data_IF_063347320950
#
_entry.id   IF_063347320950
#
_cell.length_a   1.000
_cell.length_b   1.000
_cell.length_c   1.000
_cell.angle_alpha   90.00
_cell.angle_beta   90.00
_cell.angle_gamma   90.00
#
_symmetry.space_group_name_H-M   'P 1'
#
loop_
_entity.id
_entity.type
_entity.pdbx_description
1 polymer ?
#
# COMPACT_ATOMS: atom_id res chain seq x y z
N UNK A 1 13.03 15.51 11.30
CA UNK A 1 13.18 16.03 10.66
C UNK A 1 12.71 16.81 10.18
N UNK A 2 13.50 18.12 9.70
CA UNK A 2 11.80 18.70 9.06
C UNK A 2 11.66 18.39 7.61
N UNK A 3 12.31 17.89 6.99
CA UNK A 3 11.83 16.91 5.61
C UNK A 3 10.69 15.67 5.94
N UNK A 4 10.56 15.42 6.98
CA UNK A 4 9.92 14.33 7.45
C UNK A 4 8.11 14.86 7.75
N UNK A 5 8.76 16.23 8.09
CA UNK A 5 7.60 16.84 8.77
C UNK A 5 6.69 17.39 7.42
N UNK A 6 7.49 18.06 6.81
CA UNK A 6 7.19 18.12 4.92
C UNK A 6 6.35 17.13 4.57
N UNK A 7 7.06 15.98 4.33
CA UNK A 7 5.81 14.64 3.84
C UNK A 7 4.65 14.48 4.59
N UNK A 8 4.82 14.17 6.04
CA UNK A 8 4.20 13.88 6.77
C UNK A 8 2.60 15.28 6.96
N UNK A 9 3.05 16.27 6.11
CA UNK A 9 1.59 17.24 5.73
C UNK A 9 1.00 16.76 4.71
N UNK A 10 2.23 16.88 3.66
CA UNK A 10 1.45 16.31 2.37
C UNK A 10 0.69 15.09 2.41
N UNK A 11 1.56 13.62 2.49
CA UNK A 11 0.63 12.50 3.15
C UNK A 11 -0.56 12.70 3.92
N UNK A 12 -0.69 13.97 4.88
CA UNK A 12 -2.05 13.97 5.66
C UNK A 12 -2.72 14.48 4.36
N UNK A 13 -2.72 15.40 3.67
CA UNK A 13 -3.70 15.82 2.80
C UNK A 13 -3.79 14.44 1.68
N UNK A 14 -3.10 13.80 1.45
CA UNK A 14 -3.43 12.86 0.59
C UNK A 14 -4.26 11.36 1.02
N UNK A 15 -3.98 11.50 2.04
CA UNK A 15 -4.55 10.38 3.08
C UNK A 15 -5.90 9.64 2.39
N UNK A 16 -7.10 10.48 2.61
CA UNK A 16 -8.48 10.00 2.12
C UNK A 16 -8.64 9.36 1.01
N UNK A 17 -7.76 10.15 -0.30
CA UNK A 17 -7.24 9.81 -1.73
C UNK A 17 -6.98 7.91 -1.13
N UNK A 18 -5.19 8.00 -0.60
CA UNK A 18 -4.72 6.71 -0.80
C UNK A 18 -5.24 5.47 -0.05
N UNK A 19 -5.88 6.12 0.84
CA UNK A 19 -6.76 5.29 2.11
C UNK A 19 -8.00 4.22 1.30
N UNK A 20 -8.97 5.57 0.53
CA UNK A 20 -9.58 4.66 -0.21
C UNK A 20 -9.20 3.42 -1.60
N UNK A 21 -8.03 4.14 -2.13
CA UNK A 21 -7.17 3.73 -3.17
C UNK A 21 -7.07 2.29 -3.28
N UNK A 22 -6.93 1.95 -1.53
CA UNK A 22 -6.52 0.77 -1.27
C UNK A 22 -7.28 -0.50 -1.85
N UNK A 23 -9.13 -0.27 -2.22
CA UNK A 23 -9.80 -1.29 -2.39
C UNK A 23 -9.49 -1.10 -4.10
N UNK A 24 -9.33 -0.45 -4.53
CA UNK A 24 -9.03 -0.59 -5.65
C UNK A 24 -7.56 -1.24 -6.46
N UNK A 25 -6.06 -1.72 -5.43
CA UNK A 25 -5.42 -2.36 -5.12
C UNK A 25 -5.62 -3.87 -4.79
N UNK A 26 -6.29 -3.85 -4.05
CA UNK A 26 -6.95 -5.33 -3.26
C UNK A 26 -7.73 -5.88 -4.52
N UNK A 27 -8.20 -5.60 -5.50
CA UNK A 27 -9.12 -5.98 -6.49
C UNK A 27 -8.94 -6.11 -7.75
N UNK A 28 -7.89 -5.27 -8.22
CA UNK A 28 -7.30 -5.16 -9.20
C UNK A 28 -5.75 -6.27 -9.07
N UNK A 29 -4.94 -5.97 -8.20
CA UNK A 29 -3.77 -6.75 -8.14
C UNK A 29 -3.87 -7.28 -7.11
N UNK A 30 -4.11 -7.53 -5.71
CA UNK A 30 -4.11 -8.77 -4.40
C UNK A 30 -5.34 -9.94 -4.80
N UNK A 31 -6.47 -9.56 -5.49
CA UNK A 31 -7.37 -10.83 -5.65
C UNK A 31 -7.06 -11.52 -6.79
N UNK A 32 -6.87 -11.06 -7.60
CA UNK A 32 -6.05 -12.54 -9.36
C UNK A 32 -5.43 -13.20 -8.17
N UNK A 33 -3.59 -12.65 -7.57
CA UNK A 33 -2.94 -13.45 -7.07
C UNK A 33 -3.54 -14.00 -6.17
N UNK A 34 -4.06 -13.78 -5.05
CA UNK A 34 -4.92 -14.81 -3.91
C UNK A 34 -6.01 -16.02 -5.06
N UNK A 35 -6.88 -15.44 -6.07
CA UNK A 35 -7.78 -16.35 -6.19
C UNK A 35 -6.80 -17.88 -7.16
N UNK A 36 -6.12 -17.47 -7.77
CA UNK A 36 -4.96 -18.14 -8.50
C UNK A 36 -3.71 -19.28 -6.94
N UNK A 37 -4.10 -19.07 -6.42
CA UNK A 37 -3.17 -19.25 -5.22
C UNK A 37 -3.91 -20.45 -4.03
N UNK A 38 -5.59 -19.92 -3.78
CA UNK A 38 -6.23 -20.80 -3.01
C UNK A 38 -6.90 -21.92 -3.83
N UNK A 39 -7.66 -22.71 -2.99
CA UNK A 39 -8.37 -23.79 -2.34
C UNK A 39 -9.10 -23.80 -3.38
N UNK A 40 -9.44 -24.46 -4.40
CA UNK A 40 -11.15 -24.95 -4.99
C UNK A 40 -12.18 -24.22 -4.47
N UNK A 41 -12.04 -24.88 -3.44
CA UNK A 41 -13.52 -24.62 -1.81
C UNK A 41 -13.20 -22.89 -1.75
N UNK A 42 -12.39 -22.05 -2.03
CA UNK A 42 -12.01 -20.88 -1.64
C UNK A 42 -11.89 -19.74 -2.79
N UNK A 43 -12.12 -20.15 -3.96
CA UNK A 43 -12.08 -19.93 -5.56
C UNK A 43 -12.76 -18.61 -5.85
N UNK A 44 -14.01 -18.42 -5.23
CA UNK A 44 -14.57 -17.38 -5.18
C UNK A 44 -14.35 -16.67 -3.78
N UNK A 45 -13.31 -16.33 -3.50
CA UNK A 45 -13.19 -15.41 -1.89
C UNK A 45 -13.10 -13.92 -2.81
N UNK A 46 -13.22 -13.07 -2.24
CA UNK A 46 -13.09 -11.50 -3.04
C UNK A 46 -12.97 -10.79 -1.56
N UNK A 47 -12.49 -9.70 -1.93
CA UNK A 47 -12.63 -8.48 -0.83
C UNK A 47 -13.88 -7.72 -0.97
N UNK A 48 -14.15 -6.97 -0.37
CA UNK A 48 -15.60 -6.08 -0.76
C UNK A 48 -15.56 -5.09 -0.97
N UNK A 49 -15.70 -4.57 -2.18
CA UNK A 49 -15.19 -3.50 -3.38
C UNK A 49 -15.84 -1.88 -2.66
N UNK A 50 -16.06 -1.49 -1.39
CA UNK A 50 -16.22 -0.19 -0.55
C UNK A 50 -16.54 -0.49 0.60
N UNK A 51 -15.68 -1.63 1.70
CA UNK A 51 -15.68 -2.02 2.66
C UNK A 51 -13.67 -2.09 2.87
N UNK A 52 -13.31 -1.52 1.83
CA UNK A 52 -11.87 -1.72 2.32
C UNK A 52 -10.99 -0.32 2.27
N UNK A 53 -10.31 0.20 3.34
CA UNK A 53 -9.64 1.36 3.63
C UNK A 53 -8.83 1.28 4.79
N UNK A 54 -7.68 1.91 4.57
CA UNK A 54 -6.70 1.99 5.63
C UNK A 54 -7.01 2.80 7.01
N UNK A 55 -8.06 3.48 7.03
CA UNK A 55 -8.80 4.31 8.13
C UNK A 55 -8.34 5.56 7.46
N UNK A 56 -8.40 6.46 9.09
CA UNK A 56 -8.12 7.89 8.88
C UNK A 56 -6.98 8.37 9.09
N UNK A 57 -6.78 7.69 10.21
CA UNK A 57 -4.90 8.12 10.48
C UNK A 57 -3.66 7.77 9.69
N UNK A 58 -3.06 8.92 8.98
CA UNK A 58 -2.05 8.61 7.86
C UNK A 58 -0.78 7.93 8.26
N UNK A 59 -0.13 7.03 7.63
CA UNK A 59 0.96 6.89 7.86
C UNK A 59 2.08 8.15 8.09
N UNK A 60 3.25 7.74 8.79
CA UNK A 60 3.95 8.44 9.25
C UNK A 60 5.78 8.37 8.55
N UNK A 61 6.10 9.18 8.45
CA UNK A 61 7.72 9.26 8.20
C UNK A 61 8.34 9.58 9.48
N UNK A 62 9.13 9.09 9.57
CA UNK A 62 10.03 8.54 11.10
C UNK A 62 11.47 9.42 11.02
N UNK A 63 11.75 9.21 10.16
CA UNK A 63 13.25 9.21 9.65
C UNK A 63 13.48 9.03 8.05
N UNK A 64 14.21 9.91 7.48
CA UNK A 64 14.33 10.08 5.68
C UNK A 64 15.70 10.69 5.67
N UNK A 65 16.65 9.93 4.91
CA UNK A 65 17.69 9.96 4.33
C UNK A 65 17.47 9.95 2.65
N UNK A 66 18.22 11.19 2.24
CA UNK A 66 18.61 11.15 1.00
C UNK A 66 19.79 11.13 0.71
N UNK A 67 20.17 9.99 0.12
CA UNK A 67 21.56 9.87 -0.31
C UNK A 67 21.81 10.18 -2.07
N UNK A 68 22.90 10.13 -2.29
CA UNK A 68 23.51 10.51 -4.30
C UNK A 68 24.11 9.51 -4.03
N UNK A 69 23.74 8.76 -5.34
CA UNK A 69 23.87 7.24 -5.97
C UNK A 69 24.87 7.63 -7.14
N UNK A 70 25.71 7.03 -7.52
CA UNK A 70 26.57 7.61 -8.77
C UNK A 70 26.17 5.75 -9.03
N UNK A 71 25.38 5.63 -10.39
CA UNK A 71 25.67 4.57 -10.98
C UNK A 71 26.08 4.47 -12.36
N UNK A 72 27.13 3.93 -12.62
CA UNK A 72 28.23 3.42 -13.75
C UNK A 72 27.39 2.81 -14.34
N UNK A 73 27.12 3.27 -15.39
CA UNK A 73 26.56 2.37 -16.60
C UNK A 73 27.18 2.48 -18.16
N UNK A 74 26.65 1.21 -18.92
CA UNK A 74 27.77 1.34 -19.97
C UNK A 74 27.98 2.25 -21.06
N UNK A 75 27.09 3.35 -20.65
CA UNK A 75 26.91 4.59 -21.65
C UNK A 75 27.18 6.34 -20.79
N UNK A 76 27.68 5.93 -19.62
CA UNK A 76 28.12 7.31 -18.54
C UNK A 76 27.23 6.57 -16.99
N UNK A 77 27.88 8.34 -16.59
CA UNK A 77 27.33 7.87 -15.16
C UNK A 77 26.09 8.76 -14.76
N UNK A 78 25.30 7.60 -13.84
CA UNK A 78 24.39 8.43 -13.79
C UNK A 78 23.96 8.92 -12.35
N UNK A 79 23.59 10.16 -11.99
CA UNK A 79 24.05 10.55 -10.23
C UNK A 79 22.07 10.36 -9.99
N UNK A 80 21.52 9.37 -9.10
CA UNK A 80 20.59 9.18 -8.66
C UNK A 80 20.69 9.59 -7.55
N UNK A 81 19.58 9.81 -7.28
CA UNK A 81 18.89 10.54 -6.08
C UNK A 81 18.26 9.07 -5.07
N UNK A 82 18.80 8.37 -4.06
CA UNK A 82 18.34 7.77 -3.25
C UNK A 82 17.73 8.12 -2.20
N UNK A 83 16.33 7.67 -1.74
CA UNK A 83 15.15 8.13 -0.83
C UNK A 83 15.41 6.93 -0.04
N UNK A 84 15.89 6.80 1.30
CA UNK A 84 15.41 6.02 2.39
C UNK A 84 14.96 6.58 3.55
N UNK A 85 13.78 5.83 3.30
CA UNK A 85 12.65 6.39 4.81
C UNK A 85 11.74 5.42 5.52
N UNK A 86 12.11 5.47 6.89
CA UNK A 86 11.42 4.40 7.82
C UNK A 86 10.23 5.50 7.99
N UNK A 87 9.15 4.53 7.93
CA UNK A 87 7.72 5.05 8.19
C UNK A 87 6.86 4.20 9.23
N UNK A 88 6.23 4.48 9.88
CA UNK A 88 5.16 3.37 10.66
C UNK A 88 3.64 4.35 10.28
N UNK A 89 2.93 3.19 10.58
CA UNK A 89 1.52 3.49 10.07
C UNK A 89 0.73 2.35 11.38
N UNK A 90 0.08 3.13 12.32
CA UNK A 90 -0.99 2.91 13.54
C UNK A 90 -2.28 3.50 13.12
N UNK A 91 -3.19 2.59 12.12
CA UNK A 91 -4.37 3.07 12.07
C UNK A 91 -5.40 2.03 12.44
N UNK A 92 -6.57 2.37 12.56
CA UNK A 92 -7.78 1.32 12.87
C UNK A 92 -8.20 1.01 11.44
N UNK A 93 -7.79 -0.19 10.52
CA UNK A 93 -7.91 -0.54 9.03
C UNK A 93 -9.26 -0.81 9.01
N UNK A 94 -9.77 -1.30 7.99
CA UNK A 94 -10.91 -2.18 7.58
C UNK A 94 -10.30 -2.79 6.80
N UNK A 95 -10.30 -4.41 6.29
CA UNK A 95 -9.93 -5.16 5.05
C UNK A 95 -11.05 -5.89 4.97
N UNK A 96 -12.09 -6.35 4.00
CA UNK A 96 -13.20 -7.08 4.45
C UNK A 96 -13.29 -7.83 3.39
N UNK A 97 -13.65 -9.31 3.81
CA UNK A 97 -13.39 -10.40 2.84
C UNK A 97 -14.76 -10.89 2.58
N UNK A 98 -15.16 -11.42 1.65
CA UNK A 98 -16.46 -11.84 1.16
C UNK A 98 -15.83 -13.55 0.77
N UNK A 99 -16.29 -14.58 1.58
CA UNK A 99 -16.67 -16.05 1.60
C UNK A 99 -17.74 -16.61 0.40
N UNK A 100 -17.25 -17.18 -0.38
CA UNK A 100 -18.25 -18.11 -1.32
C UNK A 100 -19.19 -18.78 -0.01
N UNK A 101 -21.17 -18.48 -0.70
CA UNK A 101 -21.61 -19.50 0.06
C UNK A 101 -21.56 -20.83 -0.36
N UNK A 102 -20.78 -21.49 1.07
CA UNK A 102 -20.42 -22.53 0.53
C UNK A 102 -22.18 -24.04 1.06
N UNK A 103 -22.30 -24.46 -0.39
CA UNK A 103 -23.91 -25.07 -0.29
C UNK A 103 -23.62 -26.09 1.10
N UNK A 104 -24.19 -26.10 2.19
CA UNK A 104 -24.88 -27.52 3.10
C UNK A 104 -24.32 -26.88 4.89
N UNK A 105 -23.66 -25.22 4.36
CA UNK A 105 -23.29 -24.51 5.68
C UNK A 105 -24.50 -23.45 6.28
#
# INVERSE_FOLDING_TARGET
>A
GEVAGALNKIVGHLWPRVSNYTTHVLLTQVQPVLQAKLPKLLADLSFHPGKCHLGQRPLQFRRIHIDREHQRTATGGIQNLAIQARFEWDADCNIFLRFPKVPGL
#
